data_IF_371813144235
#
_entry.id   IF_371813144235
#
_cell.length_a   1.000
_cell.length_b   1.000
_cell.length_c   1.000
_cell.angle_alpha   90.00
_cell.angle_beta   90.00
_cell.angle_gamma   90.00
#
_symmetry.space_group_name_H-M   'P 1'
#
loop_
_entity.id
_entity.type
_entity.pdbx_description
1 polymer ?
#
# COMPACT_ATOMS: atom_id res chain seq x y z
N UNK A 1 -10.28 -21.93 -12.66
CA UNK A 1 -8.52 -21.25 -12.84
C UNK A 1 -7.38 -21.70 -11.77
N UNK A 2 -5.87 -21.98 -13.26
CA UNK A 2 -5.51 -22.57 -12.46
C UNK A 2 -4.70 -21.46 -10.95
N UNK A 3 -4.50 -22.87 -9.62
CA UNK A 3 -3.87 -22.28 -8.37
C UNK A 3 -2.87 -21.72 -8.40
N UNK A 4 -1.61 -21.77 -9.25
CA UNK A 4 -0.58 -20.95 -9.67
C UNK A 4 -0.60 -19.73 -10.16
N UNK A 5 -1.52 -19.48 -11.53
CA UNK A 5 -1.94 -18.37 -11.77
C UNK A 5 -2.51 -17.35 -10.67
N UNK A 6 -3.72 -17.50 -9.70
CA UNK A 6 -4.06 -16.90 -8.68
C UNK A 6 -2.98 -16.63 -7.94
N UNK A 7 -2.04 -17.02 -7.31
CA UNK A 7 -0.68 -16.76 -6.60
C UNK A 7 0.15 -15.99 -7.26
N UNK A 8 0.62 -16.08 -8.19
CA UNK A 8 1.22 -15.16 -9.20
C UNK A 8 0.40 -13.51 -9.50
N UNK A 9 -0.79 -13.36 -9.69
CA UNK A 9 -1.33 -12.26 -9.68
C UNK A 9 -2.08 -11.62 -7.97
N UNK A 10 -1.97 -12.39 -7.14
CA UNK A 10 -1.90 -11.52 -5.54
C UNK A 10 -0.71 -11.50 -5.47
N UNK A 11 0.42 -12.12 -5.52
CA UNK A 11 1.66 -11.61 -5.46
C UNK A 11 2.45 -10.36 -6.04
N UNK A 12 1.74 -10.10 -6.94
CA UNK A 12 1.64 -8.82 -8.13
C UNK A 12 0.88 -7.55 -7.29
N UNK A 13 -0.25 -8.17 -7.26
CA UNK A 13 -1.04 -7.06 -6.07
C UNK A 13 -0.23 -6.80 -4.79
N UNK A 14 -0.12 -7.64 -4.47
CA UNK A 14 1.14 -7.56 -3.15
C UNK A 14 1.76 -6.10 -3.09
N UNK A 15 2.22 -6.56 -4.43
CA UNK A 15 3.92 -5.72 -4.67
C UNK A 15 3.35 -4.16 -5.09
N UNK A 16 2.20 -4.22 -5.56
CA UNK A 16 1.52 -3.37 -6.16
C UNK A 16 1.20 -2.06 -4.98
N UNK A 17 1.01 -2.80 -4.28
CA UNK A 17 0.37 -1.95 -2.53
C UNK A 17 1.38 -1.87 -2.19
N UNK A 18 2.47 -2.60 -2.13
CA UNK A 18 3.73 -2.16 -1.31
C UNK A 18 4.37 -0.82 -2.11
N UNK A 19 4.41 -0.68 -3.47
CA UNK A 19 4.54 0.37 -3.74
C UNK A 19 3.90 1.61 -4.00
N UNK A 20 2.71 1.81 -3.98
CA UNK A 20 1.60 2.57 -3.89
C UNK A 20 1.95 3.21 -1.97
N UNK A 21 2.14 2.15 -1.11
CA UNK A 21 2.81 2.58 0.12
C UNK A 21 3.98 3.31 -0.15
N UNK A 22 4.80 3.14 0.04
CA UNK A 22 5.59 4.04 -1.07
C UNK A 22 5.86 4.96 -1.09
N UNK A 23 4.91 5.47 -2.60
CA UNK A 23 4.95 6.76 -3.03
C UNK A 23 3.93 7.64 -1.88
N UNK A 24 3.00 6.87 -1.13
CA UNK A 24 2.19 7.68 -0.07
C UNK A 24 3.19 8.07 1.33
N UNK A 25 3.89 7.58 1.47
CA UNK A 25 5.17 7.73 2.70
C UNK A 25 5.74 8.76 1.94
N UNK A 26 6.53 8.27 0.75
CA UNK A 26 7.20 9.92 -0.04
C UNK A 26 6.59 11.32 0.22
N UNK A 27 5.88 10.72 -0.39
CA UNK A 27 3.91 12.40 -0.46
C UNK A 27 4.43 13.07 0.83
N UNK A 28 4.12 12.26 2.02
CA UNK A 28 4.09 13.04 3.40
C UNK A 28 5.36 12.94 3.89
N UNK A 29 6.56 12.55 3.28
CA UNK A 29 7.53 13.00 3.94
C UNK A 29 7.72 14.22 3.31
N UNK A 30 7.59 14.55 1.99
CA UNK A 30 7.54 15.77 1.00
C UNK A 30 6.70 16.88 1.48
N UNK A 31 5.42 16.56 1.85
CA UNK A 31 4.64 17.46 2.42
C UNK A 31 5.19 17.81 4.27
N UNK A 32 6.23 17.43 4.99
CA UNK A 32 6.14 17.27 5.83
C UNK A 32 7.86 18.02 6.16
N UNK A 33 8.72 17.79 5.37
CA UNK A 33 10.32 18.53 5.56
C UNK A 33 10.29 19.54 4.19
N UNK A 34 9.69 19.97 2.88
CA UNK A 34 9.94 20.68 1.90
C UNK A 34 8.76 21.98 2.25
N UNK A 35 9.96 23.02 2.45
CA UNK A 35 8.55 23.88 2.56
C UNK A 35 7.98 24.71 1.56
N UNK A 36 6.81 24.17 1.05
CA UNK A 36 5.97 23.99 -0.22
C UNK A 36 5.44 25.02 0.06
N UNK A 37 5.58 26.39 0.61
CA UNK A 37 4.30 27.31 0.73
C UNK A 37 3.31 27.33 0.93
N UNK A 38 2.45 25.93 1.24
CA UNK A 38 1.39 25.49 1.45
C UNK A 38 0.50 26.15 2.55
N UNK A 39 -0.68 26.97 2.58
CA UNK A 39 -1.16 27.41 3.48
C UNK A 39 -1.09 25.82 4.98
N UNK A 40 -1.32 26.41 6.04
CA UNK A 40 -1.17 25.56 6.90
C UNK A 40 -2.52 24.31 6.46
N UNK A 41 -3.86 24.96 6.37
CA UNK A 41 -5.47 24.07 6.25
C UNK A 41 -4.64 23.04 4.89
N UNK A 42 -4.00 23.49 4.47
CA UNK A 42 -3.85 22.62 2.78
C UNK A 42 -3.15 21.50 3.50
N UNK A 43 -2.01 21.93 4.17
CA UNK A 43 -0.53 21.10 4.62
C UNK A 43 -1.38 20.25 5.51
N UNK A 44 -2.59 20.62 6.41
CA UNK A 44 -3.17 19.77 7.59
C UNK A 44 -4.13 18.60 6.38
N UNK A 45 -4.85 18.98 5.97
CA UNK A 45 -5.12 17.84 4.79
C UNK A 45 -4.45 16.86 4.16
N UNK A 46 -4.02 17.41 3.19
CA UNK A 46 -2.33 16.71 2.63
C UNK A 46 -1.74 15.67 3.45
N UNK A 47 -1.19 15.80 4.36
CA UNK A 47 -0.67 14.84 5.77
C UNK A 47 -1.85 14.22 5.97
N UNK A 48 -2.95 14.13 6.37
CA UNK A 48 -3.92 12.94 7.20
C UNK A 48 -4.39 12.61 5.97
N UNK A 49 -4.40 13.11 4.59
CA UNK A 49 -4.88 12.13 3.27
C UNK A 49 -3.48 11.16 3.02
N UNK A 50 -2.20 11.53 3.48
CA UNK A 50 -1.46 10.73 3.00
C UNK A 50 -0.95 9.97 4.13
N UNK A 51 -1.47 9.91 5.17
CA UNK A 51 -1.75 9.04 5.98
C UNK A 51 -2.95 7.57 6.13
N UNK A 52 -3.70 8.01 5.57
CA UNK A 52 -4.94 7.09 5.35
C UNK A 52 -4.63 6.63 4.13
N UNK A 53 -4.37 6.97 3.14
CA UNK A 53 -3.27 6.16 2.02
C UNK A 53 -2.71 5.20 2.32
N UNK A 54 -2.16 5.60 3.26
CA UNK A 54 -0.68 4.96 3.74
C UNK A 54 -1.39 3.35 4.63
N UNK A 55 -2.55 3.61 5.50
CA UNK A 55 -3.06 2.36 5.93
C UNK A 55 -3.86 1.65 5.11
N UNK A 56 -4.44 2.71 4.27
CA UNK A 56 -5.58 1.66 3.45
C UNK A 56 -4.69 0.88 2.51
N UNK A 57 -3.21 1.48 2.16
CA UNK A 57 -2.41 0.48 1.10
C UNK A 57 -1.81 -0.86 2.22
N UNK A 58 -1.21 -0.44 3.34
CA UNK A 58 -1.14 -1.45 4.30
C UNK A 58 -1.98 -2.16 4.69
N UNK A 59 -3.33 -1.81 4.80
CA UNK A 59 -4.47 -3.23 5.14
C UNK A 59 -4.71 -4.30 3.56
N UNK A 60 -4.65 -3.45 2.18
CA UNK A 60 -4.69 -4.20 1.17
C UNK A 60 -3.26 -5.24 1.25
N UNK A 61 -2.29 -4.23 0.65
CA UNK A 61 -1.15 -5.10 0.91
C UNK A 61 -1.08 -6.45 1.95
N UNK A 62 -1.46 -6.50 3.28
CA UNK A 62 -1.62 -7.17 4.07
C UNK A 62 -2.43 -8.68 3.59
N UNK A 63 -3.59 -7.98 3.57
CA UNK A 63 -4.75 -8.71 2.70
C UNK A 63 -4.37 -9.84 1.28
N UNK A 64 -3.78 -9.05 0.93
CA UNK A 64 -3.14 -9.69 -0.76
C UNK A 64 -2.54 -10.90 -0.09
N UNK A 65 -1.36 -10.23 1.33
CA UNK A 65 -0.44 -11.25 1.38
C UNK A 65 -0.94 -12.36 2.38
N UNK A 66 -1.75 -12.41 2.89
CA UNK A 66 -2.50 -13.50 3.74
C UNK A 66 -3.23 -14.51 2.42
N UNK A 67 -3.66 -13.93 1.74
CA UNK A 67 -4.62 -14.76 0.25
C UNK A 67 -3.39 -15.57 0.20
N UNK A 68 -1.81 -15.28 -0.10
CA UNK A 68 -1.37 -15.83 -0.74
C UNK A 68 -0.74 -16.61 -0.38
N UNK A 69 -0.65 -16.56 1.35
CA UNK A 69 -0.37 -17.50 2.26
C UNK A 69 -1.18 -18.72 2.28
N UNK A 70 -2.43 -18.38 2.06
CA UNK A 70 -3.49 -19.49 2.79
C UNK A 70 -3.54 -20.31 0.79
N UNK A 71 -3.39 -19.45 -0.35
CA UNK A 71 -3.42 -20.43 -1.18
C UNK A 71 -2.44 -21.24 -1.33
N UNK A 72 -1.07 -20.80 -0.82
CA UNK A 72 0.06 -21.66 -0.66
C UNK A 72 0.07 -22.74 0.37
N UNK A 73 -0.72 -23.04 1.31
CA UNK A 73 -1.07 -23.80 2.51
C UNK A 73 -2.10 -24.89 1.78
N UNK A 74 -2.88 -24.66 1.35
CA UNK A 74 -3.81 -25.20 0.21
C UNK A 74 -3.58 -25.90 -0.90
N UNK A 75 -2.79 -25.95 -1.67
CA UNK A 75 -1.71 -26.32 -2.62
C UNK A 75 -0.68 -27.39 -1.94
N UNK A 76 -0.44 -27.20 -0.34
CA UNK A 76 0.57 -28.39 0.18
C UNK A 76 1.83 -27.22 -0.05
N UNK A 77 2.35 -26.52 -0.32
CA UNK A 77 3.51 -25.90 -1.41
C UNK A 77 3.47 -24.22 0.21
#
# INVERSE_FOLDING_TARGET
>A
MNADLQIRAHTRYAFAAIVLMLLAFASFVALKLLPLGLSPKVQKTAVETSLYALVLFTVAGGAFSMRVAVLRKRLGK
#
